data_IF_877440904050
#
_entry.id   IF_877440904050
#
_cell.length_a   1.000
_cell.length_b   1.000
_cell.length_c   1.000
_cell.angle_alpha   90.00
_cell.angle_beta   90.00
_cell.angle_gamma   90.00
#
_symmetry.space_group_name_H-M   'P 1'
#
loop_
_entity.id
_entity.type
_entity.pdbx_description
1 polymer ?
#
# COMPACT_ATOMS: atom_id res chain seq x y z
N UNK A 1 -14.26 2.74 -4.00
CA UNK A 1 -13.17 3.84 -2.64
C UNK A 1 -14.16 4.70 -2.79
N UNK A 2 -14.20 5.23 -1.77
CA UNK A 2 -15.39 6.44 -0.91
C UNK A 2 -14.16 7.36 -1.84
N UNK A 3 -15.53 8.58 -1.51
CA UNK A 3 -14.67 9.94 -2.30
C UNK A 3 -13.62 10.83 -1.40
N UNK A 4 -12.90 11.31 -1.69
CA UNK A 4 -11.36 11.69 -1.01
C UNK A 4 -12.38 13.00 -0.55
N UNK A 5 -12.52 13.53 0.76
CA UNK A 5 -13.00 14.68 1.32
C UNK A 5 -12.37 15.83 2.01
N UNK A 6 -11.46 16.75 1.66
CA UNK A 6 -10.82 17.91 1.97
C UNK A 6 -11.52 18.52 3.13
N UNK A 7 -10.18 18.76 4.16
CA UNK A 7 -11.21 19.21 5.34
C UNK A 7 -10.25 20.96 5.31
N UNK A 8 -11.25 21.90 4.33
CA UNK A 8 -11.09 22.56 4.45
C UNK A 8 -10.47 24.00 5.54
N UNK A 9 -11.38 23.32 6.69
CA UNK A 9 -11.42 24.68 7.56
C UNK A 9 -10.03 23.94 8.82
N UNK A 10 -9.71 23.14 8.75
CA UNK A 10 -8.50 22.43 9.00
C UNK A 10 -6.91 23.04 8.47
N UNK A 11 -7.46 23.33 6.58
CA UNK A 11 -6.34 23.99 5.92
C UNK A 11 -6.19 25.38 6.79
N UNK A 12 -7.25 26.13 6.51
CA UNK A 12 -7.19 27.02 6.78
C UNK A 12 -6.90 27.97 7.93
N UNK A 13 -7.14 26.73 9.14
CA UNK A 13 -6.54 27.13 10.78
C UNK A 13 -5.16 26.57 10.79
N UNK A 14 -4.46 25.68 9.87
CA UNK A 14 -3.02 25.93 9.48
C UNK A 14 -2.41 26.87 9.24
N UNK A 15 -3.01 27.31 7.66
CA UNK A 15 -2.18 28.58 7.24
C UNK A 15 -2.54 30.08 8.73
N UNK A 16 -3.70 29.86 9.08
CA UNK A 16 -3.55 30.88 10.19
C UNK A 16 -2.18 30.95 11.32
N UNK A 17 -2.10 29.65 11.67
CA UNK A 17 -1.78 29.39 13.11
C UNK A 17 0.25 29.79 11.88
N UNK A 18 0.35 29.30 10.90
CA UNK A 18 1.54 29.24 10.89
C UNK A 18 1.91 30.89 10.29
N UNK A 19 0.85 31.83 10.11
CA UNK A 19 1.10 33.35 9.36
C UNK A 19 1.36 33.74 10.72
N UNK A 20 0.45 33.32 12.05
CA UNK A 20 0.75 33.94 13.26
C UNK A 20 1.97 33.63 14.03
N UNK A 21 2.36 32.75 13.65
CA UNK A 21 3.82 32.01 14.35
C UNK A 21 5.04 32.75 13.66
N UNK A 22 4.97 33.61 12.19
CA UNK A 22 5.79 33.81 12.08
C UNK A 22 6.08 35.07 12.14
N UNK A 23 4.85 35.75 12.46
CA UNK A 23 4.00 37.65 12.76
C UNK A 23 4.53 37.58 14.27
N UNK A 24 4.39 36.97 15.21
CA UNK A 24 3.91 37.07 16.45
C UNK A 24 4.87 36.45 17.66
N UNK A 25 6.64 36.48 17.60
CA UNK A 25 7.19 36.14 18.56
C UNK A 25 7.25 36.66 20.19
N UNK A 26 6.41 37.51 20.28
CA UNK A 26 6.44 38.20 21.41
C UNK A 26 5.23 38.02 22.53
N UNK A 27 3.74 37.02 21.64
CA UNK A 27 2.78 36.86 22.13
C UNK A 27 2.73 35.32 22.49
N UNK A 28 3.73 35.07 22.85
CA UNK A 28 3.68 33.35 22.69
C UNK A 28 2.66 32.66 23.76
N UNK A 29 1.71 33.48 24.84
CA UNK A 29 0.57 33.05 25.13
C UNK A 29 -0.85 32.52 25.13
N UNK A 30 -1.02 33.54 23.87
CA UNK A 30 -2.34 33.18 23.44
C UNK A 30 -2.62 31.55 22.11
N UNK A 31 -1.59 31.21 21.87
CA UNK A 31 -1.13 30.16 20.90
C UNK A 31 -1.47 28.81 22.23
N UNK A 32 -1.84 28.87 23.07
CA UNK A 32 -1.66 27.52 23.94
C UNK A 32 -3.36 27.16 24.15
N UNK A 33 -4.13 28.30 23.96
CA UNK A 33 -5.36 28.02 23.04
C UNK A 33 -5.56 27.45 21.90
N UNK A 34 -5.08 28.08 20.89
CA UNK A 34 -5.59 26.97 19.48
C UNK A 34 -5.23 25.84 19.44
N UNK A 35 -3.94 25.33 20.23
CA UNK A 35 -4.18 23.73 19.80
C UNK A 35 -4.98 22.89 20.42
N UNK A 36 -5.96 23.38 21.41
CA UNK A 36 -7.31 22.84 22.40
C UNK A 36 -8.55 23.22 21.18
N UNK A 37 -8.48 24.40 20.64
CA UNK A 37 -9.46 24.03 19.80
C UNK A 37 -9.65 23.01 18.27
N UNK A 38 -8.25 22.75 17.74
CA UNK A 38 -7.96 22.37 16.80
C UNK A 38 -8.34 20.51 17.36
N UNK A 39 -8.50 20.20 18.21
CA UNK A 39 -8.62 18.84 18.78
C UNK A 39 -10.24 18.40 18.80
N UNK A 40 -10.81 20.09 19.22
CA UNK A 40 -12.60 20.10 19.68
C UNK A 40 -13.31 20.08 17.95
N UNK A 41 -12.67 20.41 17.30
CA UNK A 41 -13.56 20.68 15.70
C UNK A 41 -13.01 19.61 14.94
N UNK A 42 -11.81 18.95 14.76
CA UNK A 42 -11.13 18.26 14.17
C UNK A 42 -11.92 16.72 14.23
N UNK A 43 -11.98 16.35 15.74
CA UNK A 43 -12.85 14.96 15.99
C UNK A 43 -13.99 14.91 14.97
N UNK A 44 -15.21 15.81 15.18
CA UNK A 44 -16.88 15.46 14.65
C UNK A 44 -16.05 15.85 12.83
N UNK A 45 -15.45 16.60 12.67
CA UNK A 45 -15.39 16.72 11.75
C UNK A 45 -15.23 15.22 10.69
N UNK A 46 -13.89 14.75 10.82
CA UNK A 46 -13.33 13.27 10.84
C UNK A 46 -14.52 12.15 11.03
N UNK A 47 -14.90 12.22 12.12
CA UNK A 47 -16.06 11.26 12.70
C UNK A 47 -17.15 11.44 11.56
N UNK A 48 -17.39 12.57 10.83
CA UNK A 48 -18.65 12.47 9.84
C UNK A 48 -18.49 12.38 8.91
N UNK A 49 -17.08 12.79 8.61
CA UNK A 49 -16.28 12.39 6.97
C UNK A 49 -16.11 10.71 6.74
N UNK A 50 -16.02 9.73 8.12
CA UNK A 50 -15.33 8.62 8.12
C UNK A 50 -17.08 8.01 7.63
N UNK A 51 -18.02 8.78 8.46
CA UNK A 51 -19.46 8.47 8.38
C UNK A 51 -20.14 8.27 6.97
N UNK A 52 -19.84 9.38 6.07
CA UNK A 52 -20.26 9.43 5.00
C UNK A 52 -19.62 8.65 4.13
N UNK A 53 -17.99 8.22 4.08
CA UNK A 53 -17.39 7.20 3.19
C UNK A 53 -17.60 5.76 3.38
N UNK A 54 -18.23 5.52 4.71
CA UNK A 54 -18.95 4.04 4.83
C UNK A 54 -20.13 4.13 4.49
N UNK A 55 -20.96 5.19 4.57
CA UNK A 55 -22.23 4.95 4.04
C UNK A 55 -22.24 4.82 2.08
N UNK A 56 -21.07 5.68 1.85
CA UNK A 56 -20.81 5.01 0.43
C UNK A 56 -20.29 3.83 -0.31
N UNK A 57 -19.69 3.17 0.16
CA UNK A 57 -18.93 2.28 -0.10
C UNK A 57 -19.91 0.65 0.64
N UNK A 58 -20.39 1.13 1.91
CA UNK A 58 -21.26 -0.04 2.35
C UNK A 58 -21.99 -1.34 1.60
N UNK A 59 -23.20 -0.61 0.35
CA UNK A 59 -23.15 -1.26 -0.58
C UNK A 59 -22.36 -2.21 -1.30
N UNK A 60 -21.22 -2.17 -1.57
CA UNK A 60 -20.15 -2.80 -1.86
C UNK A 60 -19.57 -3.78 -1.31
N UNK A 61 -20.17 -4.55 -0.43
CA UNK A 61 -19.21 -5.13 0.86
C UNK A 61 -20.55 -5.91 1.13
N UNK A 62 -19.84 -7.09 1.15
CA UNK A 62 -21.01 -8.40 1.33
C UNK A 62 -20.26 -9.20 2.87
N UNK A 63 -21.19 -9.22 3.82
CA UNK A 63 -20.95 -10.54 4.84
C UNK A 63 -21.25 -12.14 4.25
N UNK A 64 -19.52 -12.74 4.35
CA UNK A 64 -19.76 -14.20 4.08
C UNK A 64 -20.60 -15.20 5.20
N UNK A 65 -21.78 -15.85 4.81
CA UNK A 65 -22.64 -16.33 6.10
C UNK A 65 -22.00 -17.32 6.58
N UNK A 66 -20.96 -18.17 5.36
CA UNK A 66 -20.02 -19.37 6.07
C UNK A 66 -19.14 -18.73 7.18
N UNK A 67 -18.15 -17.79 6.90
CA UNK A 67 -17.26 -17.33 7.80
C UNK A 67 -16.84 -16.14 8.88
N UNK A 68 -18.22 -15.75 8.40
CA UNK A 68 -18.65 -13.99 8.44
C UNK A 68 -17.88 -12.98 8.54
N UNK A 69 -16.61 -12.96 7.34
CA UNK A 69 -16.26 -12.17 7.48
C UNK A 69 -17.00 -11.23 6.27
N UNK A 70 -16.56 -9.37 6.24
CA UNK A 70 -17.04 -8.92 5.14
C UNK A 70 -15.58 -8.60 4.23
N UNK A 71 -16.20 -9.06 2.70
CA UNK A 71 -15.61 -8.83 1.97
C UNK A 71 -16.29 -8.16 0.87
N UNK A 72 -15.23 -7.74 -0.40
CA UNK A 72 -15.80 -6.83 -1.52
C UNK A 72 -16.81 -7.43 -2.74
N UNK A 73 -18.27 -7.11 -2.87
CA UNK A 73 -18.48 -8.25 -3.73
C UNK A 73 -18.43 -8.08 -5.16
N UNK A 74 -17.63 -6.97 -6.03
CA UNK A 74 -17.08 -6.73 -6.55
C UNK A 74 -15.75 -7.80 -6.79
N UNK A 75 -15.11 -7.89 -6.21
CA UNK A 75 -14.10 -8.71 -7.06
C UNK A 75 -13.80 -9.94 -5.88
N UNK A 76 -14.04 -9.85 -4.43
CA UNK A 76 -13.83 -10.94 -3.45
C UNK A 76 -14.99 -12.07 -2.90
N UNK A 77 -15.98 -12.26 -4.01
CA UNK A 77 -17.43 -12.47 -3.55
C UNK A 77 -17.93 -13.35 -5.03
N UNK A 78 -17.81 -14.73 -4.68
CA UNK A 78 -17.94 -15.82 -5.93
C UNK A 78 -19.58 -15.36 -6.24
N UNK A 79 -19.89 -15.06 -7.03
CA UNK A 79 -21.91 -14.99 -7.22
C UNK A 79 -22.15 -16.06 -7.53
N UNK A 80 -21.67 -17.14 -8.36
CA UNK A 80 -22.22 -18.35 -8.87
C UNK A 80 -22.64 -18.95 -7.19
N UNK A 81 -20.99 -19.06 -6.05
CA UNK A 81 -21.65 -19.82 -5.07
C UNK A 81 -22.50 -19.16 -3.96
N UNK A 82 -22.18 -17.85 -3.75
CA UNK A 82 -22.96 -17.08 -2.59
C UNK A 82 -22.22 -17.05 -1.62
N UNK A 83 -21.10 -16.75 -1.54
CA UNK A 83 -19.89 -16.82 -0.55
C UNK A 83 -18.84 -16.18 -0.98
N UNK A 84 -17.91 -16.25 -0.53
CA UNK A 84 -16.68 -15.43 -0.59
C UNK A 84 -15.34 -16.66 -1.06
N UNK A 85 -14.43 -15.84 -1.55
CA UNK A 85 -13.65 -16.84 -2.43
C UNK A 85 -13.07 -17.66 -1.57
N UNK A 86 -12.56 -17.21 -0.51
CA UNK A 86 -11.42 -17.65 0.52
C UNK A 86 -12.29 -19.06 1.07
N UNK A 87 -14.03 -19.06 0.92
CA UNK A 87 -14.57 -20.31 1.42
C UNK A 87 -15.01 -21.23 -0.01
N UNK A 88 -15.48 -20.22 -1.36
CA UNK A 88 -16.08 -20.67 -2.43
C UNK A 88 -15.06 -20.24 -3.20
N UNK A 89 -13.68 -20.25 -3.84
CA UNK A 89 -13.00 -19.77 -4.93
C UNK A 89 -13.54 -19.71 -5.98
N UNK A 90 -13.97 -18.88 -7.17
CA UNK A 90 -13.99 -19.00 -8.85
C UNK A 90 -13.34 -20.10 -9.03
N UNK A 91 -13.14 -21.19 -9.75
CA UNK A 91 -12.31 -22.48 -9.66
C UNK A 91 -11.41 -21.57 -11.54
N UNK A 92 -12.08 -20.86 -11.80
CA UNK A 92 -11.14 -20.43 -13.17
C UNK A 92 -10.47 -20.01 -13.17
N UNK A 93 -10.36 -18.86 -11.90
CA UNK A 93 -9.75 -17.91 -11.38
C UNK A 93 -8.49 -18.51 -10.68
N UNK A 94 -8.49 -19.89 -9.62
CA UNK A 94 -7.67 -20.62 -9.39
C UNK A 94 -6.90 -21.40 -10.32
N UNK A 95 -7.52 -21.98 -11.15
CA UNK A 95 -6.96 -22.86 -12.44
C UNK A 95 -5.68 -21.77 -13.04
N UNK A 96 -6.29 -20.29 -13.49
CA UNK A 96 -5.35 -19.76 -13.99
C UNK A 96 -4.07 -19.26 -12.93
N UNK A 97 -4.60 -19.17 -11.84
CA UNK A 97 -3.24 -18.92 -10.71
C UNK A 97 -2.32 -19.73 -10.36
N UNK A 98 -2.75 -21.50 -10.73
CA UNK A 98 -1.75 -22.88 -10.13
C UNK A 98 -1.16 -22.74 -11.69
N UNK A 99 -1.71 -22.61 -12.94
CA UNK A 99 -1.00 -22.16 -14.05
C UNK A 99 0.13 -21.17 -14.36
N UNK A 100 0.01 -20.14 -13.59
CA UNK A 100 0.83 -19.33 -13.68
C UNK A 100 1.98 -19.64 -12.55
N UNK A 101 2.19 -20.27 -11.63
CA UNK A 101 2.68 -20.72 -10.54
C UNK A 101 3.34 -21.61 -11.04
N UNK A 102 2.81 -23.23 -10.95
CA UNK A 102 3.42 -23.64 -11.62
C UNK A 102 4.28 -23.62 -13.33
N UNK A 103 4.26 -22.60 -13.92
CA UNK A 103 4.71 -21.99 -14.97
C UNK A 103 6.07 -21.21 -14.03
N UNK A 104 5.53 -20.66 -13.24
CA UNK A 104 7.48 -19.93 -12.32
C UNK A 104 7.99 -20.82 -12.21
N UNK A 105 7.32 -21.68 -11.57
CA UNK A 105 8.59 -22.88 -10.39
C UNK A 105 9.45 -23.51 -11.82
N UNK A 106 8.48 -23.68 -12.96
CA UNK A 106 9.57 -24.45 -14.59
C UNK A 106 10.35 -23.52 -14.43
N UNK A 107 10.23 -22.44 -14.89
CA UNK A 107 10.78 -21.43 -15.00
C UNK A 107 12.01 -20.92 -13.95
N UNK A 108 12.09 -20.78 -12.68
CA UNK A 108 13.19 -21.10 -11.79
C UNK A 108 13.67 -22.17 -11.67
N UNK A 109 13.38 -23.49 -12.10
CA UNK A 109 13.82 -24.51 -12.06
C UNK A 109 14.87 -25.11 -13.25
N UNK A 110 14.49 -24.56 -14.74
CA UNK A 110 15.14 -24.80 -15.57
C UNK A 110 16.73 -23.93 -15.31
N UNK A 111 16.68 -22.12 -14.93
CA UNK A 111 17.21 -21.52 -14.46
C UNK A 111 18.52 -21.88 -13.77
N UNK A 112 18.14 -22.49 -12.32
CA UNK A 112 18.83 -23.67 -12.08
C UNK A 112 19.75 -24.60 -12.18
N UNK A 113 19.22 -25.26 -13.62
CA UNK A 113 19.62 -26.32 -14.23
C UNK A 113 20.73 -25.63 -15.18
N UNK A 114 20.89 -24.16 -15.55
CA UNK A 114 22.14 -23.70 -16.12
C UNK A 114 23.30 -23.18 -15.37
N UNK A 115 24.26 -24.01 -16.02
CA UNK A 115 25.50 -23.62 -15.41
C UNK A 115 26.04 -22.63 -15.74
N UNK A 116 26.12 -21.55 -15.04
CA UNK A 116 25.91 -20.01 -14.93
C UNK A 116 27.64 -19.91 -14.60
N UNK A 117 28.23 -20.43 -14.76
CA UNK A 117 29.86 -20.74 -14.29
C UNK A 117 31.02 -21.54 -15.29
N UNK A 118 29.97 -21.91 -16.58
CA UNK A 118 30.57 -22.96 -17.35
C UNK A 118 32.05 -21.68 -18.22
N UNK A 119 31.84 -20.32 -18.44
CA UNK A 119 32.46 -19.88 -19.47
C UNK A 119 33.31 -18.60 -18.19
N UNK A 120 33.34 -19.44 -16.52
CA UNK A 120 33.55 -18.41 -15.56
C UNK A 120 35.11 -19.04 -15.29
N UNK A 121 36.06 -18.30 -14.82
CA UNK A 121 37.04 -18.86 -13.71
C UNK A 121 36.75 -18.87 -12.17
N UNK A 122 36.33 -19.45 -11.86
CA UNK A 122 35.42 -19.63 -9.94
C UNK A 122 37.01 -19.31 -9.64
N UNK A 123 37.92 -19.20 -9.63
CA UNK A 123 39.53 -19.70 -8.98
C UNK A 123 39.56 -17.99 -8.62
N UNK A 124 39.10 -17.40 -9.74
CA UNK A 124 39.42 -15.81 -9.59
C UNK A 124 38.24 -15.08 -9.23
N UNK A 125 38.28 -13.93 -7.70
CA UNK A 125 37.29 -13.73 -7.57
C UNK A 125 37.25 -12.29 -8.48
N UNK A 126 35.92 -12.10 -8.78
CA UNK A 126 35.52 -11.17 -9.36
C UNK A 126 35.29 -9.91 -8.60
N UNK A 127 36.18 -8.71 -9.02
CA UNK A 127 36.13 -7.97 -8.38
C UNK A 127 35.13 -6.60 -8.76
N UNK A 128 34.01 -6.98 -7.72
CA UNK A 128 32.85 -5.82 -7.83
C UNK A 128 33.30 -4.25 -7.52
N UNK A 129 34.17 -3.87 -7.44
CA UNK A 129 34.38 -2.38 -7.51
C UNK A 129 35.82 -2.40 -8.02
N UNK A 130 35.95 -1.44 -8.58
CA UNK A 130 37.20 -0.92 -9.49
C UNK A 130 38.36 -0.43 -8.40
N UNK A 131 39.40 -1.39 -8.45
CA UNK A 131 40.74 -0.78 -6.83
C UNK A 131 41.21 0.66 -7.17
N UNK A 132 40.82 1.60 -8.46
CA UNK A 132 41.00 3.02 -8.70
C UNK A 132 40.71 3.50 -8.31
N UNK A 133 39.33 3.62 -8.42
CA UNK A 133 38.37 4.52 -7.97
C UNK A 133 37.13 4.45 -7.39
N UNK A 134 36.81 2.78 -6.83
CA UNK A 134 35.91 2.15 -6.10
C UNK A 134 34.59 2.28 -6.99
N UNK A 135 34.55 2.75 -7.98
CA UNK A 135 32.95 2.42 -8.78
C UNK A 135 32.20 1.08 -8.86
N UNK A 136 31.49 0.69 -8.53
CA UNK A 136 30.81 -0.77 -8.29
C UNK A 136 30.96 -1.33 -10.38
N UNK A 137 31.58 -2.24 -10.85
CA UNK A 137 31.51 -2.79 -12.02
C UNK A 137 30.05 -3.89 -11.93
N UNK A 138 29.49 -3.82 -13.16
CA UNK A 138 28.56 -4.64 -13.45
C UNK A 138 29.19 -5.52 -14.42
N UNK A 139 28.81 -6.96 -13.96
CA UNK A 139 29.25 -7.97 -14.36
C UNK A 139 29.39 -8.09 -15.94
N UNK A 140 29.55 -7.29 -16.72
CA UNK A 140 30.02 -7.36 -18.60
C UNK A 140 30.87 -8.45 -18.52
N UNK A 141 31.03 -9.45 -19.62
CA UNK A 141 32.06 -10.36 -20.05
C UNK A 141 33.63 -9.33 -20.85
N UNK A 142 34.29 -9.62 -20.31
CA UNK A 142 35.65 -9.35 -20.72
C UNK A 142 36.51 -10.93 -20.53
#
# INVERSE_FOLDING_TARGET
MSTFRANKLGMAASAAGAAASLLGGIFGRAAASAGQLESLVGGPLHDSALKDAVEEIRALFKQCTRCGQWVCEPVCWNKKAQLCEACAPDLDEELASAQAQAAKDQAVEKVKGVDWLADRNVAQAAPVTCAKCGAKMQGGKF
#
